data_IF_046644024992
#
_entry.id   IF_046644024992
#
_cell.length_a   1.000
_cell.length_b   1.000
_cell.length_c   1.000
_cell.angle_alpha   90.00
_cell.angle_beta   90.00
_cell.angle_gamma   90.00
#
_symmetry.space_group_name_H-M   'P 1'
#
loop_
_entity.id
_entity.type
_entity.pdbx_description
1 polymer ?
#
# COMPACT_ATOMS: atom_id res chain seq x y z
N UNK A 1 -3.96 6.68 -16.72
CA UNK A 1 -4.29 7.41 -14.84
C UNK A 1 -5.25 6.98 -14.58
N UNK A 2 -4.67 5.32 -13.93
CA UNK A 2 -5.99 4.65 -12.67
C UNK A 2 -5.20 3.54 -12.42
N UNK A 3 -4.10 4.50 -11.10
CA UNK A 3 -3.54 3.76 -10.21
C UNK A 3 -4.85 3.14 -8.68
N UNK A 4 -5.16 1.67 -9.49
CA UNK A 4 -6.06 1.47 -7.95
C UNK A 4 -7.20 0.45 -8.99
N UNK A 5 -7.03 -1.01 -9.16
CA UNK A 5 -8.01 -1.69 -9.58
C UNK A 5 -9.22 -1.99 -8.10
N UNK A 6 -9.26 -0.45 -8.31
CA UNK A 6 -10.38 -0.40 -6.52
C UNK A 6 -12.29 -0.43 -6.62
N UNK A 7 -13.02 -0.42 -8.20
CA UNK A 7 -13.90 0.43 -8.65
C UNK A 7 -14.97 -0.76 -8.92
N UNK A 8 -14.84 -2.04 -8.33
CA UNK A 8 -15.69 -3.43 -8.17
C UNK A 8 -16.30 -3.45 -7.38
N UNK A 9 -15.89 -4.33 -6.44
CA UNK A 9 -16.37 -4.71 -5.40
C UNK A 9 -16.34 -4.20 -4.09
N UNK A 10 -15.94 -2.86 -3.43
CA UNK A 10 -16.18 -2.15 -2.53
C UNK A 10 -17.22 -1.37 -3.01
N UNK A 11 -17.60 -0.89 -3.86
CA UNK A 11 -18.73 -0.23 -4.44
C UNK A 11 -19.83 -0.50 -4.19
N UNK A 12 -19.52 -1.94 -5.03
CA UNK A 12 -21.02 -2.93 -5.42
C UNK A 12 -21.86 -3.35 -4.07
N UNK A 13 -20.79 -3.55 -3.05
CA UNK A 13 -21.08 -4.46 -1.99
C UNK A 13 -21.22 -3.65 -0.34
N UNK A 14 -21.03 -1.89 -0.86
CA UNK A 14 -21.02 -1.34 0.29
C UNK A 14 -19.69 -1.74 1.60
N UNK A 15 -18.70 -2.13 0.97
CA UNK A 15 -17.21 -2.43 1.96
C UNK A 15 -17.18 -1.04 2.44
N UNK A 16 -16.62 -1.12 3.22
CA UNK A 16 -15.87 0.56 3.87
C UNK A 16 -14.71 -0.39 3.56
N UNK A 17 -14.16 0.94 3.14
CA UNK A 17 -12.30 1.07 2.87
C UNK A 17 -11.49 2.37 3.60
N UNK A 18 -10.49 2.04 3.72
CA UNK A 18 -9.50 3.34 3.98
C UNK A 18 -9.66 4.66 2.77
N UNK A 19 -10.09 5.60 3.63
CA UNK A 19 -10.02 7.07 2.45
C UNK A 19 -8.57 7.18 2.48
N UNK A 20 -7.37 6.91 2.93
CA UNK A 20 -5.93 7.25 2.99
C UNK A 20 -6.11 6.55 1.18
N UNK A 21 -6.50 6.15 0.76
CA UNK A 21 -6.26 5.18 -0.82
C UNK A 21 -6.75 6.33 -1.68
N UNK A 22 -7.78 7.28 -1.37
CA UNK A 22 -8.32 7.93 -2.12
C UNK A 22 -7.30 9.26 -2.18
N UNK A 23 -6.48 9.33 -0.89
CA UNK A 23 -5.09 10.49 -0.75
C UNK A 23 -4.18 9.74 -1.22
N UNK A 24 -4.25 9.16 -2.44
CA UNK A 24 -3.04 8.46 -2.94
C UNK A 24 -1.62 7.65 -2.32
N UNK A 25 -2.84 7.05 -1.44
CA UNK A 25 -1.60 5.82 -0.36
C UNK A 25 -2.12 4.18 -0.45
N UNK A 26 -1.99 3.60 -1.86
CA UNK A 26 -2.46 2.90 -1.85
C UNK A 26 -2.02 0.96 -1.32
N UNK A 27 -0.81 1.90 -0.70
CA UNK A 27 -0.43 0.51 0.48
C UNK A 27 -0.27 1.12 1.76
N UNK A 28 -1.14 0.85 2.59
CA UNK A 28 -1.15 1.65 3.87
C UNK A 28 -0.23 0.38 5.24
N UNK A 29 0.44 1.05 5.87
CA UNK A 29 1.13 0.54 6.79
C UNK A 29 1.18 1.46 8.46
N UNK A 30 2.39 1.66 9.42
CA UNK A 30 2.40 2.73 9.98
C UNK A 30 2.88 3.85 9.60
N UNK A 31 2.36 4.94 10.18
CA UNK A 31 2.84 6.39 9.48
C UNK A 31 4.00 6.68 9.52
N UNK A 32 5.04 6.23 9.93
CA UNK A 32 6.65 6.84 9.59
C UNK A 32 6.84 6.20 8.95
N UNK A 33 6.27 5.11 8.08
CA UNK A 33 6.80 4.09 7.33
C UNK A 33 5.51 4.13 6.15
N UNK A 34 4.73 4.98 5.76
CA UNK A 34 4.07 5.10 4.93
C UNK A 34 3.90 6.79 4.05
N UNK A 35 4.36 6.93 2.79
CA UNK A 35 3.81 8.19 2.41
C UNK A 35 3.07 7.64 0.87
N UNK A 36 2.04 8.63 0.24
CA UNK A 36 1.53 8.39 -0.75
C UNK A 36 2.43 8.55 -2.36
N UNK A 37 2.12 7.89 -3.01
CA UNK A 37 2.87 7.62 -4.37
C UNK A 37 2.18 8.59 -5.74
N UNK A 38 3.36 8.55 -6.51
CA UNK A 38 3.12 9.57 -7.43
C UNK A 38 2.00 8.60 -8.58
N UNK A 39 1.23 9.19 -9.56
CA UNK A 39 1.32 8.21 -11.01
C UNK A 39 2.38 7.79 -11.49
N UNK A 40 2.18 6.56 -12.03
CA UNK A 40 3.05 5.70 -12.37
C UNK A 40 4.29 4.52 -11.72
N UNK A 41 4.20 5.29 -10.01
CA UNK A 41 4.86 4.49 -9.07
C UNK A 41 4.59 2.90 -9.27
N UNK A 42 5.30 1.94 -8.52
CA UNK A 42 4.87 1.34 -7.94
C UNK A 42 3.77 1.29 -7.01
N UNK A 43 2.71 0.58 -6.64
CA UNK A 43 1.65 1.02 -5.57
C UNK A 43 2.27 0.55 -4.24
N UNK A 44 3.47 -0.27 -3.83
CA UNK A 44 4.24 0.02 -2.64
C UNK A 44 5.64 0.63 -2.39
N UNK A 45 5.85 1.27 -3.60
CA UNK A 45 6.68 2.45 -3.67
C UNK A 45 6.63 3.27 -2.14
N UNK A 46 5.35 3.84 -1.64
CA UNK A 46 5.22 4.36 -0.89
C UNK A 46 5.56 3.83 0.32
N UNK A 47 5.90 2.36 0.61
CA UNK A 47 6.36 1.85 1.80
C UNK A 47 8.15 1.25 1.55
N UNK A 48 8.97 1.78 2.75
CA UNK A 48 10.44 1.71 3.05
C UNK A 48 10.97 2.44 1.33
N UNK A 49 10.44 3.91 1.77
CA UNK A 49 10.55 4.15 0.15
C UNK A 49 11.91 5.31 0.39
N UNK A 50 12.31 5.23 1.56
CA UNK A 50 14.45 5.45 1.93
C UNK A 50 15.11 4.32 2.20
N UNK A 51 14.71 3.24 1.85
CA UNK A 51 15.53 1.70 2.51
C UNK A 51 16.11 1.28 0.85
N UNK A 52 17.34 0.37 0.66
CA UNK A 52 17.63 -0.21 -0.15
C UNK A 52 16.91 -1.32 -1.09
N UNK A 53 17.05 -1.74 -1.81
CA UNK A 53 15.71 -2.31 -2.72
C UNK A 53 15.53 -4.31 -2.34
N UNK A 54 17.19 -4.53 -1.68
CA UNK A 54 16.60 -5.77 -1.15
C UNK A 54 15.69 -6.34 -0.13
N UNK A 55 15.52 -5.65 0.83
CA UNK A 55 14.51 -5.85 2.25
C UNK A 55 13.46 -5.21 2.44
N UNK A 56 12.74 -5.46 1.02
CA UNK A 56 11.21 -4.68 1.10
C UNK A 56 9.94 -5.36 2.04
N UNK A 57 10.12 -6.26 3.09
CA UNK A 57 9.57 -6.89 3.45
C UNK A 57 9.12 -6.55 4.81
N UNK A 58 8.09 -6.58 5.31
CA UNK A 58 7.97 -6.41 6.91
C UNK A 58 8.36 -8.23 7.75
N UNK A 59 8.84 -7.80 9.02
CA UNK A 59 8.38 -8.76 9.90
C UNK A 59 7.67 -10.06 9.49
N UNK A 60 6.30 -9.59 9.77
CA UNK A 60 5.32 -10.26 9.73
C UNK A 60 5.21 -11.26 8.22
N UNK A 61 5.96 -11.08 7.97
CA UNK A 61 6.12 -12.41 6.89
C UNK A 61 7.10 -13.04 6.62
N UNK A 62 8.03 -13.25 7.97
CA UNK A 62 8.91 -13.99 8.28
C UNK A 62 8.26 -15.35 8.41
N UNK A 63 9.15 -16.35 8.34
CA UNK A 63 8.84 -17.93 8.85
C UNK A 63 9.19 -17.69 10.10
N UNK A 64 8.22 -17.99 11.37
CA UNK A 64 7.96 -18.19 12.33
C UNK A 64 8.13 -19.38 12.98
N UNK A 65 8.59 -20.25 11.88
CA UNK A 65 8.71 -21.61 12.45
C UNK A 65 9.70 -22.30 13.21
N UNK A 66 10.99 -21.39 12.74
CA UNK A 66 12.34 -21.41 13.63
C UNK A 66 12.60 -21.42 14.72
#
# INVERSE_FOLDING_TARGET
MELGTNNGLHQRNDIPYNKLIDQGFPSIGCEPCTRAVKPGEDLRAGRWWWENQSDKECGLHMDHSK
#
